data_IF_626690480311
#
_entry.id   IF_626690480311
#
_cell.length_a   1.000
_cell.length_b   1.000
_cell.length_c   1.000
_cell.angle_alpha   90.00
_cell.angle_beta   90.00
_cell.angle_gamma   90.00
#
_symmetry.space_group_name_H-M   'P 1'
#
loop_
_entity.id
_entity.type
_entity.pdbx_description
1 polymer ?
#
# COMPACT_ATOMS: atom_id res chain seq x y z
N UNK A 1 -9.44 -21.99 4.01
CA UNK A 1 -8.39 -21.21 4.39
C UNK A 1 -8.44 -19.69 3.90
N UNK A 2 -8.09 -19.38 2.93
CA UNK A 2 -8.10 -18.34 2.56
C UNK A 2 -8.68 -17.32 2.91
N UNK A 3 -9.70 -17.16 2.70
CA UNK A 3 -11.12 -16.09 2.78
C UNK A 3 -11.07 -15.68 4.13
N UNK A 4 -10.90 -17.26 5.38
CA UNK A 4 -10.43 -16.96 6.78
C UNK A 4 -9.54 -15.81 7.00
N UNK A 5 -8.33 -16.36 6.32
CA UNK A 5 -7.38 -15.08 6.72
C UNK A 5 -7.18 -13.71 5.70
N UNK A 6 -8.03 -13.62 4.51
CA UNK A 6 -7.63 -12.44 3.91
C UNK A 6 -9.49 -11.61 3.95
N UNK A 7 -10.37 -12.23 4.08
CA UNK A 7 -11.46 -11.94 3.59
C UNK A 7 -11.95 -12.40 2.30
N UNK A 8 -13.54 -12.35 2.09
CA UNK A 8 -13.95 -12.41 1.12
C UNK A 8 -14.21 -11.08 0.26
N UNK A 9 -14.19 -9.95 0.67
CA UNK A 9 -14.56 -8.85 0.66
C UNK A 9 -16.29 -8.40 0.81
N UNK A 10 -16.83 -9.34 1.35
CA UNK A 10 -18.55 -9.20 1.89
C UNK A 10 -18.49 -8.67 3.00
N UNK A 11 -17.24 -8.49 4.27
CA UNK A 11 -17.09 -8.34 5.49
C UNK A 11 -17.41 -6.86 5.66
N UNK A 12 -18.13 -6.92 7.06
CA UNK A 12 -18.64 -5.48 7.33
C UNK A 12 -16.90 -4.62 7.74
N UNK A 13 -17.02 -3.37 6.87
CA UNK A 13 -15.64 -2.83 6.82
C UNK A 13 -14.98 -2.33 7.92
N UNK A 14 -15.88 -1.70 8.95
CA UNK A 14 -15.79 -2.04 10.80
C UNK A 14 -17.10 -2.35 11.10
N UNK A 15 -16.47 -3.07 12.71
CA UNK A 15 -17.95 -3.54 13.27
C UNK A 15 -18.96 -2.05 13.71
N UNK A 16 -19.34 -0.69 13.45
CA UNK A 16 -19.44 0.05 13.57
C UNK A 16 -20.58 0.86 12.27
N UNK A 17 -20.21 -0.02 11.12
CA UNK A 17 -20.53 0.48 9.95
C UNK A 17 -21.55 -0.57 9.16
N UNK A 18 -22.52 -0.21 8.83
CA UNK A 18 -23.74 -0.60 8.07
C UNK A 18 -22.76 -1.16 6.26
N UNK A 19 -21.65 -0.51 6.06
CA UNK A 19 -21.42 -0.51 4.72
C UNK A 19 -20.10 -1.69 5.37
N UNK A 20 -19.97 -3.02 3.97
CA UNK A 20 -19.23 -3.03 3.22
C UNK A 20 -17.81 -2.74 2.58
N UNK A 21 -17.09 -3.54 2.50
CA UNK A 21 -15.53 -3.18 1.78
C UNK A 21 -16.41 -3.84 0.15
N UNK A 22 -17.42 -4.18 0.25
CA UNK A 22 -18.12 -4.31 -1.28
C UNK A 22 -18.72 -3.27 -1.84
N UNK A 23 -19.14 -2.43 -1.08
CA UNK A 23 -20.05 -1.52 -1.18
C UNK A 23 -18.99 -0.28 -1.65
N UNK A 24 -17.57 -0.39 -0.85
CA UNK A 24 -17.07 1.01 -0.58
C UNK A 24 -16.11 0.77 -2.15
N UNK A 25 -15.95 -0.88 -2.57
CA UNK A 25 -15.39 -1.04 -3.95
C UNK A 25 -16.28 -0.30 -5.41
N UNK A 26 -17.70 -0.71 -5.00
CA UNK A 26 -18.90 -0.54 -6.37
C UNK A 26 -18.36 1.23 -5.99
N UNK A 27 -18.66 1.68 -5.21
CA UNK A 27 -18.51 3.58 -4.62
C UNK A 27 -17.10 4.59 -5.49
N UNK A 28 -16.55 3.80 -5.50
CA UNK A 28 -14.62 4.06 -6.24
C UNK A 28 -15.14 3.87 -7.27
N UNK A 29 -15.69 2.61 -7.88
CA UNK A 29 -15.53 2.42 -9.46
C UNK A 29 -17.01 3.50 -9.73
N UNK A 30 -17.80 3.76 -9.34
CA UNK A 30 -18.86 4.60 -10.36
C UNK A 30 -18.43 6.22 -9.71
N UNK A 31 -17.57 6.72 -8.88
CA UNK A 31 -17.11 7.61 -8.90
C UNK A 31 -16.27 8.42 -9.57
N UNK A 32 -14.78 7.19 -9.63
CA UNK A 32 -13.26 7.66 -10.14
C UNK A 32 -13.71 7.53 -11.46
N UNK A 33 -12.87 8.44 -12.32
CA UNK A 33 -12.62 8.17 -14.06
C UNK A 33 -11.97 7.23 -14.36
N UNK A 34 -12.09 6.47 -15.69
CA UNK A 34 -11.23 6.22 -15.83
C UNK A 34 -9.41 6.60 -16.96
N UNK A 35 -8.99 6.65 -15.80
CA UNK A 35 -7.74 7.42 -16.32
C UNK A 35 -6.08 6.69 -16.23
N UNK A 36 -5.58 6.74 -17.39
CA UNK A 36 -4.07 5.66 -17.96
C UNK A 36 -3.18 6.76 -17.88
N UNK A 37 -1.86 6.78 -17.63
CA UNK A 37 -0.64 7.63 -17.50
C UNK A 37 0.32 7.19 -18.57
N UNK A 38 1.02 7.41 -19.29
CA UNK A 38 2.19 6.61 -20.40
C UNK A 38 3.38 6.41 -19.32
N UNK A 39 3.93 5.31 -20.11
CA UNK A 39 5.20 4.24 -19.32
C UNK A 39 6.16 4.95 -20.38
N UNK A 40 6.62 5.60 -19.67
CA UNK A 40 8.05 6.12 -20.07
C UNK A 40 9.33 6.15 -19.74
N UNK A 41 9.52 5.59 -18.23
CA UNK A 41 10.25 5.61 -17.19
C UNK A 41 10.39 4.50 -17.01
N UNK A 42 12.15 3.83 -17.95
CA UNK A 42 12.68 2.56 -17.32
C UNK A 42 13.01 2.00 -16.19
N UNK A 43 13.18 0.79 -16.03
CA UNK A 43 13.18 0.09 -14.61
C UNK A 43 15.02 0.54 -14.05
N UNK A 44 16.08 0.47 -15.04
CA UNK A 44 17.12 1.21 -14.87
C UNK A 44 17.61 1.80 -16.22
N UNK A 45 18.46 2.98 -16.51
CA UNK A 45 19.05 3.75 -17.35
C UNK A 45 20.57 4.36 -16.53
N UNK A 46 21.28 4.39 -17.86
CA UNK A 46 22.30 5.16 -16.96
C UNK A 46 22.12 6.75 -17.59
N UNK A 47 21.65 7.47 -18.78
CA UNK A 47 21.14 8.46 -19.56
C UNK A 47 20.02 9.30 -19.28
N UNK A 48 19.28 8.70 -18.29
CA UNK A 48 18.24 9.02 -17.85
C UNK A 48 17.22 8.81 -16.40
N UNK A 49 16.53 9.92 -16.00
CA UNK A 49 15.90 8.82 -14.59
C UNK A 49 15.02 7.75 -14.99
N UNK A 50 14.96 7.08 -13.97
CA UNK A 50 15.10 5.63 -13.79
C UNK A 50 14.27 5.12 -12.19
N UNK A 51 13.37 3.80 -12.40
CA UNK A 51 12.57 3.76 -10.98
C UNK A 51 13.83 3.04 -10.27
N UNK A 52 14.78 2.10 -10.23
CA UNK A 52 16.00 2.34 -9.67
C UNK A 52 16.63 3.35 -8.83
N UNK A 53 16.82 3.87 -9.37
CA UNK A 53 17.98 5.34 -9.08
C UNK A 53 17.00 6.27 -7.83
N UNK A 54 15.29 6.10 -8.14
CA UNK A 54 14.33 6.14 -7.13
C UNK A 54 14.24 5.91 -6.15
N UNK A 55 13.97 4.51 -6.04
CA UNK A 55 14.10 3.99 -5.03
C UNK A 55 15.33 3.75 -4.28
N UNK A 56 16.51 4.09 -5.18
CA UNK A 56 17.66 4.44 -3.86
C UNK A 56 17.44 6.05 -3.19
N UNK A 57 17.06 6.86 -4.05
CA UNK A 57 16.99 8.21 -3.47
C UNK A 57 16.07 8.09 -1.91
N UNK A 58 14.88 7.30 -2.52
CA UNK A 58 13.81 7.09 -1.36
C UNK A 58 14.44 6.76 -0.22
N UNK A 59 15.12 5.80 -0.55
CA UNK A 59 15.48 4.67 0.63
C UNK A 59 16.84 5.72 1.54
N UNK A 60 17.80 6.14 0.86
CA UNK A 60 18.59 7.12 1.38
C UNK A 60 17.90 8.33 2.15
N UNK A 61 16.78 8.61 1.54
CA UNK A 61 16.10 10.15 2.38
C UNK A 61 15.41 9.58 3.96
N UNK A 62 15.36 8.52 4.25
CA UNK A 62 14.81 7.86 5.22
C UNK A 62 16.17 7.12 5.97
N UNK A 63 17.74 7.07 5.30
CA UNK A 63 18.23 6.75 6.26
C UNK A 63 18.80 4.59 5.95
N UNK A 64 17.93 4.58 4.61
CA UNK A 64 18.15 3.24 4.94
C UNK A 64 19.49 2.17 3.76
N UNK A 65 20.04 1.55 3.79
CA UNK A 65 20.63 1.14 3.16
C UNK A 65 19.94 -0.41 2.40
N UNK A 66 19.89 -0.70 1.09
CA UNK A 66 19.26 -1.91 0.16
C UNK A 66 19.71 -1.65 -0.86
N UNK A 67 19.61 -2.70 -1.25
CA UNK A 67 19.74 -3.12 -2.95
C UNK A 67 18.85 -2.91 -4.07
N UNK A 68 19.09 -2.58 -4.95
CA UNK A 68 17.80 -2.30 -6.05
C UNK A 68 18.18 -3.01 -7.33
N UNK A 69 17.50 -3.99 -7.42
CA UNK A 69 17.69 -4.91 -8.66
C UNK A 69 16.16 -5.03 -9.79
N UNK A 70 16.81 -5.09 -10.99
CA UNK A 70 16.28 -5.18 -11.80
C UNK A 70 16.13 -6.97 -12.09
N UNK A 71 14.71 -7.23 -12.40
CA UNK A 71 14.21 -8.51 -11.71
C UNK A 71 13.10 -8.73 -13.84
N UNK A 72 13.81 -9.35 -14.63
CA UNK A 72 13.18 -9.57 -15.61
C UNK A 72 12.00 -10.38 -16.00
N UNK A 73 11.90 -11.25 -14.81
CA UNK A 73 11.21 -12.80 -14.27
C UNK A 73 9.75 -12.43 -13.53
N UNK A 74 9.73 -10.79 -12.78
CA UNK A 74 9.01 -10.59 -11.73
C UNK A 74 7.61 -9.88 -12.55
N UNK A 75 6.63 -10.72 -12.00
CA UNK A 75 5.79 -10.70 -12.43
C UNK A 75 4.89 -9.42 -11.70
N UNK A 76 4.94 -8.86 -10.66
CA UNK A 76 5.18 -7.76 -9.79
C UNK A 76 5.63 -7.15 -10.29
N UNK A 77 5.20 -5.62 -10.39
CA UNK A 77 5.66 -4.40 -10.47
C UNK A 77 7.01 -4.01 -9.85
N UNK A 78 6.57 -3.91 -8.82
CA UNK A 78 7.68 -4.19 -7.62
C UNK A 78 7.75 -5.24 -6.46
N UNK A 79 8.76 -5.40 -5.68
CA UNK A 79 8.14 -6.25 -4.44
C UNK A 79 9.47 -6.24 -3.92
N UNK A 80 9.23 -5.89 -2.68
CA UNK A 80 10.44 -5.91 -1.29
C UNK A 80 10.64 -7.76 -0.35
N UNK A 81 12.49 -7.86 -0.82
CA UNK A 81 13.14 -8.70 0.06
C UNK A 81 13.31 -7.50 1.48
N UNK A 82 14.52 -8.32 2.27
CA UNK A 82 14.89 -8.29 3.66
C UNK A 82 15.59 -6.63 3.52
N UNK A 83 16.63 -6.79 2.71
CA UNK A 83 17.24 -5.79 2.15
C UNK A 83 17.30 -5.14 0.87
N UNK A 84 16.44 -5.46 0.21
CA UNK A 84 16.83 -5.44 -1.49
C UNK A 84 15.07 -5.08 -1.84
N UNK A 85 15.35 -4.16 -3.15
CA UNK A 85 13.65 -3.92 -3.57
C UNK A 85 13.99 -4.97 -4.92
N UNK A 86 13.12 -5.50 -5.77
CA UNK A 86 13.10 -6.17 -6.93
C UNK A 86 11.97 -4.98 -7.90
N UNK A 87 12.23 -4.57 -8.77
CA UNK A 87 12.19 -4.25 -9.70
C UNK A 87 11.57 -5.00 -11.08
N UNK A 88 10.48 -4.98 -11.48
CA UNK A 88 10.07 -5.60 -13.40
C UNK A 88 10.88 -4.83 -14.08
N UNK A 89 11.70 -5.44 -15.45
CA UNK A 89 12.29 -5.31 -16.42
C UNK A 89 11.18 -4.81 -17.76
N UNK A 90 10.97 -3.83 -17.22
CA UNK A 90 9.46 -3.05 -18.24
C UNK A 90 9.53 -1.23 -18.23
N UNK A 91 9.05 -0.25 -19.04
CA UNK A 91 8.59 0.87 -18.71
C UNK A 91 7.45 0.90 -17.17
N UNK A 92 7.65 1.97 -16.78
CA UNK A 92 7.23 2.50 -15.70
C UNK A 92 6.20 3.86 -16.28
N UNK A 93 5.38 4.50 -15.55
CA UNK A 93 4.53 5.74 -15.26
C UNK A 93 5.40 6.28 -14.33
N UNK A 94 5.32 7.76 -15.43
CA UNK A 94 6.40 8.86 -13.77
C UNK A 94 5.56 8.97 -12.55
N UNK A 95 3.99 8.55 -12.25
CA UNK A 95 3.38 8.62 -11.31
C UNK A 95 3.61 7.53 -10.61
N UNK A 96 3.57 6.65 -11.64
CA UNK A 96 3.50 4.94 -11.17
C UNK A 96 4.86 4.74 -10.23
N UNK A 97 5.98 5.46 -10.73
CA UNK A 97 7.14 5.41 -10.07
C UNK A 97 7.19 6.00 -8.89
N UNK A 98 7.15 7.23 -8.82
CA UNK A 98 7.02 7.69 -7.39
C UNK A 98 6.03 6.54 -6.43
N UNK A 99 4.97 6.47 -6.56
CA UNK A 99 3.64 5.32 -6.11
C UNK A 99 4.97 4.13 -5.42
N UNK A 100 5.17 3.52 -6.29
CA UNK A 100 5.84 2.35 -6.67
C UNK A 100 7.27 2.86 -5.25
N UNK A 101 8.45 3.93 -5.38
CA UNK A 101 8.67 4.37 -4.17
C UNK A 101 8.36 4.37 -2.58
N UNK A 102 6.89 5.15 -2.99
CA UNK A 102 6.04 5.16 -1.80
C UNK A 102 5.95 3.71 -0.79
N UNK A 103 5.24 3.38 -1.54
CA UNK A 103 4.62 1.57 -1.38
C UNK A 103 5.67 0.95 -0.65
N UNK A 104 6.93 0.66 -1.47
CA UNK A 104 7.81 -0.24 -1.22
C UNK A 104 8.79 -0.07 -0.27
N UNK A 105 9.52 1.34 -0.08
CA UNK A 105 10.27 2.01 0.60
C UNK A 105 9.83 2.52 1.50
N UNK A 106 8.59 3.86 1.93
CA UNK A 106 8.51 4.17 2.53
C UNK A 106 6.99 3.44 3.43
N UNK A 107 6.63 2.60 3.25
CA UNK A 107 5.60 1.64 3.54
C UNK A 107 6.45 0.27 3.79
N UNK A 108 6.77 -0.77 3.53
CA UNK A 108 7.38 -2.30 3.29
C UNK A 108 8.90 -1.68 4.06
N UNK A 109 9.56 -1.51 3.29
CA UNK A 109 11.35 -1.34 3.78
C UNK A 109 11.04 -0.42 5.66
N UNK A 110 10.50 0.79 5.58
CA UNK A 110 10.72 1.28 6.41
C UNK A 110 10.06 0.25 7.88
N UNK A 111 9.06 -0.23 7.85
CA UNK A 111 8.16 -1.20 8.65
C UNK A 111 9.47 -2.44 8.99
N UNK A 112 9.81 -2.50 7.70
CA UNK A 112 11.01 -4.24 7.96
C UNK A 112 12.32 -3.74 8.63
N UNK A 113 12.84 -2.77 8.98
CA UNK A 113 14.20 -2.17 9.12
C UNK A 113 13.72 -1.70 10.71
N UNK A 114 12.87 -0.91 10.97
CA UNK A 114 12.36 -1.07 12.23
C UNK A 114 11.96 -2.47 12.97
N UNK A 115 11.17 -3.38 12.72
CA UNK A 115 11.10 -4.59 12.88
C UNK A 115 11.96 -5.51 13.54
N UNK A 116 13.48 -5.19 12.63
CA UNK A 116 14.76 -5.36 13.29
C UNK A 116 15.41 -4.59 14.16
N UNK A 117 15.12 -3.81 13.96
CA UNK A 117 15.89 -2.57 15.20
C UNK A 117 15.26 -3.16 16.53
N UNK A 118 14.08 -3.75 17.03
CA UNK A 118 13.27 -4.25 17.97
C UNK A 118 13.95 -5.52 18.67
N UNK A 119 13.90 -5.64 19.63
CA UNK A 119 14.34 -6.56 21.03
C UNK A 119 13.38 -8.06 20.83
N UNK A 120 12.45 -7.66 20.35
CA UNK A 120 11.83 -9.13 19.56
C UNK A 120 11.50 -9.07 18.16
N UNK A 121 12.42 -10.45 17.55
CA UNK A 121 12.14 -10.29 16.13
C UNK A 121 10.24 -10.82 15.83
N UNK A 122 9.36 -10.91 16.14
CA UNK A 122 8.44 -10.90 15.68
C UNK A 122 8.01 -9.39 15.26
N UNK A 123 8.15 -8.63 15.36
CA UNK A 123 8.46 -7.09 14.98
C UNK A 123 8.97 -7.33 13.14
N UNK A 124 9.78 -7.81 13.36
CA UNK A 124 10.75 -8.30 12.00
C UNK A 124 9.54 -9.24 11.31
N UNK A 125 9.16 -10.30 11.65
CA UNK A 125 8.82 -11.38 11.17
C UNK A 125 7.13 -10.85 10.69
N UNK A 126 6.18 -10.19 12.03
CA UNK A 126 4.75 -9.90 11.57
C UNK A 126 4.23 -10.69 12.92
N UNK A 127 3.50 -9.59 13.41
CA UNK A 127 2.39 -9.70 14.35
C UNK A 127 1.18 -10.35 13.73
N UNK A 128 0.49 -10.97 14.32
CA UNK A 128 -0.98 -11.94 13.88
C UNK A 128 -1.72 -10.78 13.10
N UNK A 129 -1.89 -10.99 11.82
CA UNK A 129 -2.92 -10.19 11.17
C UNK A 129 -2.20 -8.67 10.51
N UNK A 130 -0.76 -8.96 10.52
CA UNK A 130 -0.29 -7.62 10.20
C UNK A 130 0.08 -7.15 8.45
N UNK A 131 -0.49 -8.29 7.95
CA UNK A 131 0.11 -8.36 6.29
C UNK A 131 -1.18 -7.28 5.86
N UNK A 132 -2.42 -7.33 6.35
CA UNK A 132 -3.39 -6.64 5.56
C UNK A 132 -3.18 -5.21 5.77
N UNK A 133 -3.07 -4.96 7.16
CA UNK A 133 -2.39 -4.24 8.08
C UNK A 133 -1.28 -2.88 7.30
N UNK A 134 -0.27 -3.66 7.28
CA UNK A 134 1.19 -3.04 6.55
C UNK A 134 1.08 -2.65 5.20
N UNK A 135 0.00 -3.32 4.37
CA UNK A 135 -0.81 -2.81 2.83
C UNK A 135 -1.39 -2.46 3.25
N UNK A 136 -2.28 -1.90 4.04
CA UNK A 136 -3.11 -0.78 4.44
C UNK A 136 -2.16 0.52 4.79
N UNK A 137 -0.79 0.25 5.18
CA UNK A 137 -0.24 1.41 6.12
C UNK A 137 0.68 2.21 4.58
N UNK A 138 1.33 0.72 3.83
CA UNK A 138 2.11 1.17 2.03
C UNK A 138 0.56 2.50 1.34
N UNK A 139 -0.33 1.79 1.21
CA UNK A 139 -1.60 2.35 0.29
C UNK A 139 -1.83 3.86 1.42
N UNK A 140 -1.90 3.76 2.37
CA UNK A 140 -2.54 5.20 3.01
C UNK A 140 -1.37 6.21 3.00
N UNK A 141 -0.21 5.96 2.74
CA UNK A 141 1.20 6.33 2.39
C UNK A 141 1.02 6.89 1.21
N UNK A 142 0.81 6.17 0.04
CA UNK A 142 0.54 6.62 -1.44
C UNK A 142 -0.81 7.81 -1.71
N UNK A 143 -2.07 7.39 -0.29
CA UNK A 143 -2.73 8.52 -0.69
C UNK A 143 -2.32 9.87 -0.16
N UNK A 144 -1.51 10.05 1.57
CA UNK A 144 -1.14 11.07 1.80
C UNK A 144 -0.10 11.87 0.97
N UNK A 145 0.67 11.31 0.05
CA UNK A 145 1.47 11.54 -0.78
C UNK A 145 0.95 12.09 -1.99
N UNK A 146 -1.02 12.15 -2.57
CA UNK A 146 -1.39 12.47 -3.71
C UNK A 146 -0.70 11.48 -4.57
N UNK A 147 -0.47 10.34 -4.62
CA UNK A 147 -0.37 9.00 -5.22
C UNK A 147 -1.34 7.92 -5.79
N UNK A 148 -2.12 7.98 -4.21
CA UNK A 148 -2.97 7.40 -4.89
C UNK A 148 -4.26 7.72 -6.13
N UNK A 149 -4.19 7.59 -6.88
CA UNK A 149 -4.75 8.12 -8.18
C UNK A 149 -5.95 7.10 -8.73
N UNK A 150 -6.72 7.77 -10.03
CA UNK A 150 -7.73 7.12 -9.91
C UNK A 150 -7.49 5.73 -10.87
N UNK A 151 -6.75 5.22 -11.18
CA UNK A 151 -6.11 4.11 -12.09
C UNK A 151 -5.98 3.12 -10.73
N UNK A 152 -5.52 3.60 -9.70
CA UNK A 152 -5.18 3.02 -8.80
C UNK A 152 -6.18 2.38 -7.64
N UNK A 153 -6.92 3.37 -7.51
CA UNK A 153 -8.16 3.37 -6.49
C UNK A 153 -9.16 1.86 -7.66
N UNK A 154 -9.25 2.50 -8.78
CA UNK A 154 -10.38 1.48 -9.46
C UNK A 154 -9.29 -0.10 -9.58
N UNK A 155 -7.99 -0.04 -9.59
CA UNK A 155 -7.29 -1.00 -9.24
C UNK A 155 -7.82 -2.20 -8.02
N UNK A 156 -7.26 -1.15 -7.08
CA UNK A 156 -7.84 -1.93 -5.78
C UNK A 156 -9.72 -2.20 -5.64
N UNK A 157 -10.68 -1.47 -6.14
CA UNK A 157 -11.94 -1.76 -5.80
C UNK A 157 -11.95 -3.12 -6.97
N UNK A 158 -11.26 -3.06 -8.48
CA UNK A 158 -11.40 -4.05 -9.18
C UNK A 158 -10.69 -5.34 -8.54
N UNK A 159 -10.22 -5.62 -8.03
CA UNK A 159 -9.46 -6.56 -7.10
C UNK A 159 -9.97 -6.94 -6.19
N UNK A 160 -11.09 -6.46 -5.57
CA UNK A 160 -12.06 -6.41 -4.33
C UNK A 160 -13.02 -7.71 -4.66
N UNK A 161 -13.48 -6.85 -6.34
CA UNK A 161 -15.18 -7.41 -6.75
C UNK A 161 -14.51 -8.74 -7.43
N UNK A 162 -13.16 -9.06 -8.26
CA UNK A 162 -13.16 -10.23 -8.46
C UNK A 162 -12.82 -11.35 -7.47
N UNK A 163 -12.23 -10.83 -6.09
CA UNK A 163 -11.99 -11.94 -5.00
C UNK A 163 -13.25 -12.44 -4.52
N UNK A 164 -14.38 -11.44 -4.40
CA UNK A 164 -15.75 -11.62 -4.23
C UNK A 164 -16.31 -12.70 -4.88
N UNK A 165 -16.30 -11.99 -6.53
CA UNK A 165 -17.35 -13.04 -7.43
C UNK A 165 -16.63 -14.36 -7.30
N UNK A 166 -14.91 -14.74 -7.04
CA UNK A 166 -14.77 -16.39 -7.03
C UNK A 166 -15.08 -16.74 -5.79
N UNK A 167 -15.18 -15.92 -4.42
CA UNK A 167 -15.68 -17.05 -3.36
C UNK A 167 -17.17 -16.91 -3.53
N UNK A 168 -17.78 -16.17 -4.16
CA UNK A 168 -19.45 -16.57 -4.95
C UNK A 168 -19.75 -17.43 -5.61
N UNK A 169 -18.59 -17.94 -6.37
CA UNK A 169 -18.81 -18.84 -7.47
C UNK A 169 -18.82 -19.09 -8.56
N UNK A 170 -18.83 -17.74 -8.79
CA UNK A 170 -18.85 -17.51 -10.02
C UNK A 170 -18.08 -17.63 -11.25
N UNK A 171 -18.26 -17.80 -12.28
CA UNK A 171 -16.87 -18.19 -13.14
C UNK A 171 -15.86 -17.22 -13.81
N UNK A 172 -14.65 -17.55 -13.70
CA UNK A 172 -13.90 -16.83 -14.12
C UNK A 172 -13.64 -15.74 -15.25
N UNK A 173 -14.72 -16.34 -16.64
CA UNK A 173 -14.96 -15.68 -17.48
C UNK A 173 -16.26 -14.48 -17.27
N UNK A 174 -17.34 -14.68 -16.52
CA UNK A 174 -18.21 -14.13 -16.09
C UNK A 174 -17.89 -12.85 -15.03
N UNK A 175 -16.43 -13.09 -14.31
CA UNK A 175 -16.18 -12.39 -13.49
C UNK A 175 -15.75 -11.09 -14.24
N UNK A 176 -14.86 -11.70 -15.11
CA UNK A 176 -13.99 -10.74 -16.17
C UNK A 176 -15.00 -9.87 -16.75
N UNK A 177 -16.03 -10.87 -17.70
CA UNK A 177 -16.99 -9.81 -18.28
C UNK A 177 -17.81 -9.09 -17.76
N UNK A 178 -18.01 -8.98 -16.18
CA UNK A 178 -19.00 -8.01 -15.18
C UNK A 178 -17.98 -6.69 -15.60
N UNK A 179 -16.58 -7.09 -14.96
CA UNK A 179 -15.54 -6.00 -14.85
C UNK A 179 -15.43 -5.48 -16.08
N UNK A 180 -15.78 -5.73 -17.12
CA UNK A 180 -15.24 -4.78 -18.62
C UNK A 180 -16.71 -4.20 -18.59
N UNK A 181 -17.95 -4.88 -18.58
CA UNK A 181 -19.30 -4.67 -18.73
C UNK A 181 -19.71 -3.02 -18.07
N UNK A 182 -19.57 -3.78 -16.83
CA UNK A 182 -20.46 -3.06 -15.59
C UNK A 182 -19.32 -2.11 -14.96
N UNK A 183 -18.31 -2.19 -14.71
CA UNK A 183 -17.07 -1.08 -14.46
C UNK A 183 -16.25 -0.98 -15.01
N UNK A 184 -16.15 -0.82 -17.03
CA UNK A 184 -15.17 -0.31 -18.19
C UNK A 184 -13.74 -0.53 -17.68
N UNK A 185 -13.11 -1.67 -17.12
CA UNK A 185 -12.05 -1.83 -17.21
C UNK A 185 -11.92 -2.47 -18.81
N UNK A 186 -10.51 -2.07 -19.18
CA UNK A 186 -10.50 -3.08 -20.56
C UNK A 186 -10.55 -4.71 -20.53
N UNK A 187 -10.53 -4.96 -21.26
CA UNK A 187 -10.46 -6.84 -21.56
C UNK A 187 -9.46 -7.37 -20.39
N UNK A 188 -7.62 -6.94 -21.29
CA UNK A 188 -6.96 -7.13 -20.56
C UNK A 188 -6.61 -7.25 -18.97
N UNK A 189 -6.59 -5.70 -18.58
CA UNK A 189 -7.04 -5.37 -17.21
C UNK A 189 -7.89 -6.54 -16.19
N UNK A 190 -9.13 -6.36 -17.01
CA UNK A 190 -10.35 -7.63 -16.06
C UNK A 190 -9.80 -9.08 -15.94
N UNK A 191 -9.22 -9.69 -17.23
CA UNK A 191 -8.41 -10.87 -17.09
C UNK A 191 -7.07 -11.03 -15.96
N UNK A 192 -6.27 -9.98 -15.92
CA UNK A 192 -4.88 -9.86 -14.99
C UNK A 192 -5.75 -9.69 -13.78
N UNK A 193 -6.85 -9.07 -13.56
CA UNK A 193 -7.07 -8.66 -11.60
C UNK A 193 -7.94 -10.52 -11.74
N UNK A 194 -8.95 -11.08 -12.32
CA UNK A 194 -9.33 -12.62 -12.62
C UNK A 194 -8.07 -13.38 -12.08
N UNK A 195 -7.25 -13.53 -12.80
CA UNK A 195 -5.98 -14.14 -12.56
C UNK A 195 -5.82 -14.69 -11.37
N UNK A 196 -5.00 -13.11 -10.85
CA UNK A 196 -5.04 -13.42 -9.62
C UNK A 196 -5.69 -13.80 -8.59
N UNK A 197 -6.75 -13.51 -8.44
CA UNK A 197 -8.13 -13.85 -7.39
C UNK A 197 -8.10 -15.41 -7.88
N UNK A 198 -8.23 -16.23 -8.75
CA UNK A 198 -8.71 -17.18 -9.55
C UNK A 198 -7.46 -18.10 -9.03
N UNK A 199 -6.55 -17.91 -9.32
CA UNK A 199 -5.49 -18.43 -9.56
C UNK A 199 -5.23 -19.35 -7.90
N UNK A 200 -4.59 -20.69 -8.60
CA UNK A 200 -4.46 -21.85 -7.03
C UNK A 200 -5.85 -21.90 -6.52
N UNK A 201 -7.31 -22.32 -7.21
CA UNK A 201 -8.30 -22.48 -6.27
C UNK A 201 -8.96 -21.57 -5.71
N UNK A 202 -8.43 -20.73 -5.73
CA UNK A 202 -9.25 -19.34 -4.98
C UNK A 202 -7.81 -18.47 -3.51
N UNK A 203 -7.20 -18.65 -4.31
CA UNK A 203 -5.94 -18.12 -2.83
C UNK A 203 -6.33 -16.29 -3.10
N UNK A 204 -7.50 -15.88 -2.99
CA UNK A 204 -7.23 -14.44 -3.17
C UNK A 204 -6.50 -13.96 -1.84
N UNK A 205 -5.73 -13.45 -1.98
CA UNK A 205 -5.56 -12.40 -1.32
C UNK A 205 -5.41 -10.92 -1.52
N UNK A 206 -6.34 -10.42 -2.11
CA UNK A 206 -6.53 -9.19 -2.95
C UNK A 206 -7.40 -8.67 -2.32
N UNK A 207 -8.64 -8.95 -1.81
CA UNK A 207 -9.11 -8.35 -1.03
C UNK A 207 -8.72 -7.29 0.22
N UNK A 208 -7.56 -7.88 1.06
CA UNK A 208 -6.75 -7.16 1.97
C UNK A 208 -6.10 -5.50 1.44
N UNK A 209 -6.51 -5.49 0.45
CA UNK A 209 -5.16 -4.11 0.10
C UNK A 209 -6.51 -3.21 0.14
N UNK A 210 -7.99 -3.28 -0.59
CA UNK A 210 -8.72 -1.92 -0.08
C UNK A 210 -9.40 -1.89 1.25
N UNK A 211 -9.65 -3.18 1.72
CA UNK A 211 -9.90 -3.46 3.00
C UNK A 211 -8.85 -2.51 4.09
N UNK A 212 -7.63 -3.32 4.07
CA UNK A 212 -6.87 -2.68 4.69
C UNK A 212 -6.11 -1.29 4.84
N UNK A 213 -5.84 -0.55 3.57
CA UNK A 213 -6.22 0.79 3.42
C UNK A 213 -7.05 1.56 4.32
N UNK A 214 -8.88 0.84 4.05
CA UNK A 214 -9.77 1.66 4.75
C UNK A 214 -9.54 1.63 6.06
N UNK A 215 -9.23 0.77 6.57
CA UNK A 215 -8.77 0.71 8.42
C UNK A 215 -7.95 1.23 8.61
N UNK A 216 -6.79 1.45 8.27
CA UNK A 216 -5.43 1.99 9.06
C UNK A 216 -5.75 3.75 8.21
N UNK A 217 -6.45 4.04 6.84
CA UNK A 217 -6.88 5.56 6.73
C UNK A 217 -8.38 5.85 8.20
N UNK A 218 -8.86 5.11 8.44
CA UNK A 218 -10.04 5.33 9.67
C UNK A 218 -8.90 5.07 11.05
N UNK A 219 -8.34 4.35 11.20
CA UNK A 219 -7.77 4.49 12.66
C UNK A 219 -7.33 5.71 12.69
N UNK A 220 -5.85 5.80 11.66
CA UNK A 220 -5.25 7.08 11.71
C UNK A 220 -5.96 8.52 11.73
N UNK A 221 -6.90 8.70 10.74
CA UNK A 221 -7.51 9.93 11.05
C UNK A 221 -8.39 10.41 12.20
N UNK A 222 -8.90 9.36 12.72
CA UNK A 222 -9.89 9.60 14.03
C UNK A 222 -8.84 9.51 15.38
N UNK A 223 -7.62 9.75 15.14
CA UNK A 223 -6.33 9.11 16.14
C UNK A 223 -6.19 8.36 17.15
N UNK A 224 -6.88 7.06 16.32
CA UNK A 224 -6.67 5.84 17.45
C UNK A 224 -5.55 5.11 17.31
N UNK A 225 -4.59 5.67 16.34
CA UNK A 225 -3.07 5.03 15.98
C UNK A 225 -2.40 6.05 15.26
N UNK A 226 -1.08 6.47 14.98
CA UNK A 226 -0.15 6.84 14.27
C UNK A 226 0.24 5.70 12.92
N UNK A 227 0.83 6.74 12.06
CA UNK A 227 1.75 5.76 11.10
C UNK A 227 2.96 5.16 11.95
N UNK A 228 3.52 5.97 12.91
CA UNK A 228 4.92 5.94 12.96
C UNK A 228 4.88 4.24 14.28
N UNK A 229 3.56 4.84 15.07
CA UNK A 229 3.27 3.29 15.68
C UNK A 229 3.26 1.83 14.69
N UNK A 230 2.27 2.11 13.70
CA UNK A 230 2.04 0.86 12.58
C UNK A 230 3.56 0.44 12.37
N UNK A 231 4.75 1.58 11.98
CA UNK A 231 5.92 1.46 11.08
C UNK A 231 6.86 0.95 12.60
N UNK A 232 6.11 0.95 13.55
CA UNK A 232 7.35 0.18 14.91
C UNK A 232 7.97 -1.07 14.33
N UNK A 233 7.62 -1.68 13.12
CA UNK A 233 7.79 -2.95 12.82
C UNK A 233 6.18 -3.87 12.00
N UNK A 234 6.49 -5.11 11.39
CA UNK A 234 4.96 -5.46 10.86
C UNK A 234 4.46 -5.41 12.09
N UNK A 235 3.14 -4.59 12.47
CA UNK A 235 2.12 -4.33 13.47
C UNK A 235 1.36 -4.05 12.59
N UNK A 236 0.04 -4.82 13.06
CA UNK A 236 -1.74 -5.12 13.45
C UNK A 236 -2.08 -3.65 13.81
N UNK A 237 -3.19 -3.50 13.78
CA UNK A 237 -4.04 -2.49 14.60
C UNK A 237 -4.31 -3.20 15.21
N UNK A 238 -4.34 -4.36 15.31
CA UNK A 238 -5.20 -5.17 16.58
C UNK A 238 -4.02 -5.37 17.35
N UNK A 239 -2.46 -5.77 17.32
CA UNK A 239 -1.22 -5.83 18.05
C UNK A 239 -1.00 -4.45 18.90
N UNK A 240 -1.73 -3.36 18.74
CA UNK A 240 -1.34 -2.02 19.19
C UNK A 240 -1.40 -2.02 20.47
N UNK A 241 -2.54 -2.14 21.46
CA UNK A 241 -2.76 -1.80 23.02
C UNK A 241 -1.45 -2.72 23.51
N UNK A 242 -0.89 -4.02 23.01
CA UNK A 242 0.21 -5.07 23.77
C UNK A 242 1.11 -4.35 23.12
N UNK A 243 1.53 -3.62 21.60
CA UNK A 243 2.51 -3.05 21.51
C UNK A 243 3.16 -1.09 22.50
N UNK A 244 1.74 -0.99 22.96
CA UNK A 244 1.75 0.55 23.64
C UNK A 244 2.14 -0.07 24.71
N UNK A 245 1.86 -1.14 25.70
CA UNK A 245 2.35 -1.71 26.65
C UNK A 245 3.83 -2.17 26.95
N UNK A 246 4.35 -2.93 25.65
CA UNK A 246 5.94 -3.12 25.83
C UNK A 246 6.51 -1.88 25.44
N UNK A 247 6.31 -1.01 24.96
CA UNK A 247 6.90 0.48 25.13
C UNK A 247 6.81 0.94 26.19
N UNK A 248 5.84 1.06 27.25
CA UNK A 248 5.43 1.86 28.09
C UNK A 248 6.56 1.01 29.39
N UNK A 249 6.85 0.21 29.54
CA UNK A 249 7.34 -1.17 30.00
C UNK A 249 9.09 -1.04 29.76
N UNK A 250 9.30 -0.11 28.75
CA UNK A 250 10.79 -0.31 28.20
C UNK A 250 11.00 -1.27 27.35
N UNK A 251 10.21 -2.02 27.50
CA UNK A 251 10.53 -3.59 26.49
C UNK A 251 10.88 -3.70 25.32
N UNK A 252 9.98 -2.75 24.58
CA UNK A 252 10.39 -2.19 22.81
C UNK A 252 10.67 -1.03 22.63
N UNK A 253 11.19 -0.38 21.63
CA UNK A 253 11.58 1.26 21.42
C UNK A 253 10.98 1.81 20.33
N UNK A 254 11.31 3.21 20.40
CA UNK A 254 10.13 3.98 19.99
C UNK A 254 11.17 4.03 17.91
N UNK A 255 10.43 3.64 17.01
CA UNK A 255 10.91 3.71 15.50
C UNK A 255 11.93 4.45 15.56
N UNK A 256 12.97 3.97 14.98
CA UNK A 256 14.21 4.84 14.64
C UNK A 256 14.24 4.98 13.01
N UNK A 257 13.44 4.77 11.99
CA UNK A 257 13.32 5.12 10.49
C UNK A 257 11.93 5.06 10.46
N UNK A 258 12.11 6.85 9.65
CA UNK A 258 10.39 7.34 9.66
C UNK A 258 9.98 8.18 7.81
N UNK A 259 9.16 7.97 7.88
CA UNK A 259 9.07 8.67 6.40
C UNK A 259 8.44 10.23 6.74
N UNK A 260 9.14 10.91 6.15
CA UNK A 260 8.55 12.55 6.74
C UNK A 260 6.86 12.69 6.72
N UNK A 261 5.94 11.96 6.01
CA UNK A 261 4.86 11.75 6.16
C UNK A 261 4.10 10.79 7.35
N UNK A 262 4.97 10.20 7.85
CA UNK A 262 4.29 9.66 9.17
C UNK A 262 5.38 10.53 10.04
N UNK A 263 6.56 11.66 10.31
CA UNK A 263 6.27 12.76 11.19
C UNK A 263 5.23 13.60 11.33
N UNK A 264 4.76 14.40 9.81
CA UNK A 264 3.94 15.36 10.16
C UNK A 264 2.37 15.49 10.69
N UNK A 265 2.44 13.98 10.97
CA UNK A 265 1.10 14.02 11.73
C UNK A 265 0.93 12.86 12.91
N UNK A 266 2.46 12.57 13.24
CA UNK A 266 2.72 12.29 15.04
C UNK A 266 2.15 13.76 16.01
N UNK A 267 1.07 13.46 16.56
CA UNK A 267 0.43 14.27 17.76
C UNK A 267 1.09 15.81 17.86
N UNK A 268 1.10 16.45 16.97
CA UNK A 268 1.05 18.20 16.72
C UNK A 268 -0.22 18.19 18.31
N UNK A 269 -0.32 19.13 18.76
CA UNK A 269 -1.11 19.85 19.86
C UNK A 269 -2.00 20.45 19.30
N UNK A 270 -3.44 20.46 20.23
CA UNK A 270 -4.59 21.20 19.93
C UNK A 270 -4.49 22.50 19.32
N UNK A 271 -4.14 22.57 18.17
CA UNK A 271 -3.50 24.22 17.52
C UNK A 271 -3.42 24.00 15.81
N UNK A 272 -3.95 23.10 15.38
CA UNK A 272 -3.89 23.23 13.73
C UNK A 272 -4.80 23.01 12.88
N UNK A 273 -5.86 23.95 12.37
CA UNK A 273 -6.91 23.57 11.89
C UNK A 273 -6.50 22.93 10.68
N UNK A 274 -7.46 22.02 9.71
CA UNK A 274 -7.26 21.64 8.48
C UNK A 274 -7.18 22.65 7.08
N UNK A 275 -6.81 23.94 7.18
CA UNK A 275 -7.10 24.82 6.05
C UNK A 275 -5.80 25.89 6.28
N UNK A 276 -4.91 25.45 6.85
CA UNK A 276 -3.40 26.14 6.41
C UNK A 276 -2.46 25.12 6.39
N UNK A 277 -2.13 24.13 5.49
CA UNK A 277 -1.10 23.53 5.25
C UNK A 277 -0.21 24.36 4.58
N UNK A 278 1.33 24.19 5.01
CA UNK A 278 2.20 25.17 4.35
C UNK A 278 2.44 23.86 3.28
N UNK A 279 2.82 24.68 2.21
CA UNK A 279 2.94 24.31 0.83
C UNK A 279 3.52 23.01 0.34
N UNK A 280 2.97 22.15 -0.25
CA UNK A 280 2.68 21.03 -0.28
C UNK A 280 4.46 20.53 -0.64
N UNK A 281 4.89 19.39 0.14
CA UNK A 281 6.01 18.89 0.05
C UNK A 281 6.30 18.15 -1.66
N UNK A 282 5.38 18.29 -2.50
CA UNK A 282 5.40 18.19 -4.05
C UNK A 282 6.79 19.66 -3.95
N UNK A 283 7.04 20.73 -3.88
CA UNK A 283 7.64 21.36 -4.57
C UNK A 283 8.90 20.84 -3.77
N UNK A 284 9.00 20.27 -2.73
CA UNK A 284 10.29 19.70 -2.68
C UNK A 284 10.64 18.31 -3.25
N UNK A 285 9.85 17.74 -3.58
CA UNK A 285 10.83 16.47 -4.47
C UNK A 285 10.65 16.61 -6.10
N UNK A 286 9.88 17.79 -6.52
CA UNK A 286 9.77 18.22 -8.09
C UNK A 286 10.81 19.07 -8.45
N UNK A 287 12.06 19.57 -7.69
CA UNK A 287 13.06 20.45 -8.17
C UNK A 287 14.20 19.51 -8.46
N UNK A 288 13.87 18.37 -9.83
CA UNK A 288 15.11 17.71 -9.83
C UNK A 288 15.36 18.31 -11.21
N UNK A 289 14.76 19.20 -12.13
CA UNK A 289 15.09 20.04 -13.18
C UNK A 289 15.96 21.62 -12.78
N UNK A 290 16.95 21.53 -12.29
CA UNK A 290 17.83 22.64 -12.46
C UNK A 290 19.00 21.80 -11.70
N UNK A 291 20.61 21.83 -12.31
CA UNK A 291 21.73 21.91 -12.88
C UNK A 291 22.19 20.75 -13.68
#
# INVERSE_FOLDING_TARGET
>A
MAARLFGTGSERLFADSEHSTLDAAHEILANTPVEREPKTIPAASTDRSNLRDLMLAYAKHVGLHVAVKVDPDLIASAAVGERTVFIADRLFGAHESQRLATHEVYGHLVSAFNGRTQPFGIFAIGTAGSYGDQEGVAIYLEELAGLLDSFRQRTLAGRLLATHAMHAGVSFSDAAQSLVREHQFSPDCAVTLCERSFRGGGVSRDAVYLTGWLRVRRAVSRGETSLSELQLGKVSLRALPEVRRLLSDGLVSQPIYLSNLARSRGKTGAGTKSATLPPSLVTSLTRLDAT
#
